data_IF_839280575881
#
_entry.id   IF_839280575881
#
_cell.length_a   1.000
_cell.length_b   1.000
_cell.length_c   1.000
_cell.angle_alpha   90.00
_cell.angle_beta   90.00
_cell.angle_gamma   90.00
#
_symmetry.space_group_name_H-M   'P 1'
#
loop_
_entity.id
_entity.type
_entity.pdbx_description
1 polymer ?
#
# COMPACT_ATOMS: atom_id res chain seq x y z
N UNK A 1 -6.78 -15.29 29.33
CA UNK A 1 -7.75 -14.71 27.78
C UNK A 1 -8.52 -13.38 27.68
N UNK A 2 -7.92 -12.39 26.91
CA UNK A 2 -8.71 -11.48 27.26
C UNK A 2 -9.97 -11.29 25.88
N UNK A 3 -11.03 -10.44 27.53
CA UNK A 3 -12.49 -10.34 26.97
C UNK A 3 -12.53 -9.50 25.66
N UNK A 4 -13.83 -9.86 25.07
CA UNK A 4 -14.53 -9.55 24.11
C UNK A 4 -14.48 -7.51 24.22
N UNK A 5 -14.26 -7.17 25.21
CA UNK A 5 -15.08 -5.72 25.66
C UNK A 5 -13.25 -5.13 25.72
N UNK A 6 -12.66 -5.97 26.36
CA UNK A 6 -11.24 -5.12 26.50
C UNK A 6 -10.59 -5.02 24.75
N UNK A 7 -10.70 -5.85 24.13
CA UNK A 7 -10.18 -5.77 22.84
C UNK A 7 -11.00 -4.46 21.59
N UNK A 8 -12.55 -4.67 22.23
CA UNK A 8 -12.76 -3.58 21.73
C UNK A 8 -12.93 -2.09 21.72
N UNK A 9 -12.09 -2.31 23.34
CA UNK A 9 -11.47 -0.93 24.08
C UNK A 9 -10.25 -0.65 23.59
N UNK A 10 -9.58 -1.64 22.70
CA UNK A 10 -8.06 -1.38 22.37
C UNK A 10 -8.44 -0.99 20.74
N UNK A 11 -9.10 -1.53 19.68
CA UNK A 11 -9.49 -0.55 18.59
C UNK A 11 -10.14 0.78 18.77
N UNK A 12 -10.62 0.86 19.77
CA UNK A 12 -11.29 2.52 19.82
C UNK A 12 -10.09 3.49 19.92
N UNK A 13 -9.16 2.76 21.16
CA UNK A 13 -8.23 3.74 21.29
C UNK A 13 -7.54 3.62 20.32
N UNK A 14 -7.23 2.77 19.51
CA UNK A 14 -6.26 2.77 18.06
C UNK A 14 -6.93 3.57 16.95
N UNK A 15 -8.18 3.90 17.00
CA UNK A 15 -9.26 4.55 16.40
C UNK A 15 -8.87 5.87 16.63
N UNK A 16 -8.49 6.15 18.11
CA UNK A 16 -9.02 7.80 18.98
C UNK A 16 -6.78 7.99 18.61
N UNK A 17 -5.88 7.02 18.39
CA UNK A 17 -4.69 7.54 18.33
C UNK A 17 -4.49 8.52 16.95
N UNK A 18 -5.45 7.52 16.08
CA UNK A 18 -4.95 7.32 14.34
C UNK A 18 -6.14 9.11 13.67
N UNK A 19 -7.36 9.28 14.69
CA UNK A 19 -7.62 10.57 14.49
C UNK A 19 -7.12 11.92 14.70
N UNK A 20 -6.08 11.78 15.74
CA UNK A 20 -5.42 12.94 16.05
C UNK A 20 -4.38 13.05 14.89
N UNK A 21 -3.23 12.01 14.58
CA UNK A 21 -2.81 11.96 13.56
C UNK A 21 -3.82 12.58 11.31
N UNK A 22 -4.69 12.41 11.98
CA UNK A 22 -5.84 12.97 10.24
C UNK A 22 -6.07 14.03 10.56
N UNK A 23 -6.10 15.07 12.22
CA UNK A 23 -6.80 16.00 11.94
C UNK A 23 -5.18 16.83 11.49
N UNK A 24 -4.03 15.92 11.84
CA UNK A 24 -2.94 16.99 11.60
C UNK A 24 -2.70 16.68 9.82
N UNK A 25 -3.12 15.70 9.08
CA UNK A 25 -2.85 15.41 7.78
C UNK A 25 -4.11 16.68 7.41
N UNK A 26 -5.29 16.55 7.85
CA UNK A 26 -6.59 17.68 6.78
C UNK A 26 -5.76 18.81 7.40
N UNK A 27 -5.55 19.37 8.53
CA UNK A 27 -4.56 20.51 8.31
C UNK A 27 -3.81 21.01 7.23
N UNK A 28 -2.74 19.46 7.05
CA UNK A 28 -1.88 20.05 5.83
C UNK A 28 -2.34 20.14 4.41
N UNK A 29 -3.08 19.23 4.25
CA UNK A 29 -3.61 18.34 2.72
C UNK A 29 -4.76 20.45 2.69
N UNK A 30 -5.46 21.26 3.65
CA UNK A 30 -5.81 22.29 3.37
C UNK A 30 -5.26 23.17 3.32
N UNK A 31 -3.48 23.10 4.18
CA UNK A 31 -2.61 24.09 3.64
C UNK A 31 -1.42 24.21 2.77
N UNK A 32 -1.45 22.67 1.98
CA UNK A 32 -0.70 22.49 0.88
C UNK A 32 -1.06 23.12 -0.16
N UNK A 33 0.28 23.92 -0.59
CA UNK A 33 0.02 24.90 -2.01
C UNK A 33 -0.02 23.61 -3.24
N UNK A 34 -0.46 24.47 -4.05
CA UNK A 34 -0.33 23.78 -5.68
C UNK A 34 1.11 23.44 -5.85
N UNK A 35 2.43 24.40 -5.61
CA UNK A 35 3.62 24.26 -6.01
C UNK A 35 3.72 22.66 -5.43
N UNK A 36 3.95 21.97 -4.16
CA UNK A 36 3.92 20.56 -3.25
C UNK A 36 3.36 19.61 -4.49
N UNK A 37 2.22 19.74 -5.08
CA UNK A 37 1.56 18.93 -6.23
C UNK A 37 2.51 18.78 -7.30
N UNK A 38 2.55 20.44 -7.66
CA UNK A 38 3.78 20.82 -9.07
C UNK A 38 4.91 20.23 -8.81
N UNK A 39 5.66 20.02 -7.62
CA UNK A 39 7.04 19.61 -7.06
C UNK A 39 7.01 17.93 -7.49
N UNK A 40 6.11 17.20 -7.37
CA UNK A 40 5.91 15.82 -7.48
C UNK A 40 5.51 15.42 -8.87
N UNK A 41 4.51 16.28 -9.57
CA UNK A 41 3.99 15.96 -10.71
C UNK A 41 5.89 16.20 -11.82
N UNK A 42 6.61 17.51 -11.30
CA UNK A 42 8.15 17.38 -12.09
C UNK A 42 8.63 16.48 -11.80
N UNK A 43 8.58 15.69 -10.53
CA UNK A 43 9.43 14.34 -10.34
C UNK A 43 8.77 13.13 -11.32
N UNK A 44 7.31 12.93 -11.44
CA UNK A 44 6.91 12.19 -12.54
C UNK A 44 6.82 12.43 -13.75
N UNK A 45 7.21 14.14 -14.46
CA UNK A 45 7.59 13.89 -15.90
C UNK A 45 9.33 13.85 -16.14
N UNK A 46 10.02 14.06 -15.09
CA UNK A 46 11.43 13.91 -14.99
C UNK A 46 11.63 12.79 -14.97
N UNK A 47 10.67 11.66 -14.81
CA UNK A 47 10.34 10.54 -15.07
C UNK A 47 10.14 10.39 -16.68
N UNK A 48 10.20 10.95 -17.76
CA UNK A 48 9.72 10.97 -18.93
C UNK A 48 10.31 10.50 -19.79
N UNK A 49 11.15 9.38 -20.09
CA UNK A 49 11.21 8.54 -20.37
C UNK A 49 10.76 6.92 -20.65
N UNK A 50 9.74 7.31 -19.76
CA UNK A 50 8.56 6.17 -19.92
C UNK A 50 6.83 6.58 -19.56
N UNK A 51 6.15 5.62 -20.34
CA UNK A 51 4.43 6.25 -20.05
C UNK A 51 4.23 6.63 -18.73
N UNK A 52 3.22 7.68 -18.47
CA UNK A 52 3.19 7.71 -16.61
C UNK A 52 2.63 6.97 -16.42
N UNK A 53 3.12 7.26 -15.15
CA UNK A 53 2.49 5.94 -13.98
C UNK A 53 1.25 6.32 -13.99
N UNK A 54 0.64 5.08 -12.89
CA UNK A 54 -0.48 5.33 -12.48
C UNK A 54 -0.45 6.07 -11.70
N UNK A 55 -2.17 6.68 -11.77
CA UNK A 55 -2.37 7.35 -10.35
C UNK A 55 -2.47 7.02 -8.87
N UNK A 56 -1.61 8.14 -8.29
CA UNK A 56 -1.38 7.44 -6.99
C UNK A 56 -2.43 6.87 -6.16
N UNK A 57 -2.67 6.08 -5.08
CA UNK A 57 -3.45 5.65 -4.43
C UNK A 57 -4.07 6.59 -3.43
N UNK A 58 -5.87 7.12 -3.34
CA UNK A 58 -6.01 7.91 -2.49
C UNK A 58 -6.17 7.90 -1.18
N UNK A 59 -6.25 8.50 -0.23
CA UNK A 59 -6.16 9.01 0.88
C UNK A 59 -7.65 7.83 1.21
N UNK A 60 -7.49 7.06 2.41
CA UNK A 60 -9.16 6.94 2.70
C UNK A 60 -10.15 7.95 3.33
N UNK A 61 -11.78 7.58 2.86
CA UNK A 61 -12.84 8.39 3.07
C UNK A 61 -12.58 9.46 5.06
N UNK A 62 -12.29 8.00 5.47
CA UNK A 62 -12.32 8.73 7.14
C UNK A 62 -11.28 9.50 7.26
N UNK A 63 -10.05 9.47 6.37
CA UNK A 63 -9.01 10.57 6.82
C UNK A 63 -9.03 12.17 6.21
N UNK A 64 -10.16 11.92 4.86
CA UNK A 64 -10.30 13.27 4.39
C UNK A 64 -11.76 13.97 4.61
N UNK A 65 -12.65 13.54 5.43
CA UNK A 65 -13.54 13.67 5.65
C UNK A 65 -13.73 14.11 7.03
N UNK A 66 -14.43 15.05 7.85
CA UNK A 66 -15.19 15.30 8.66
C UNK A 66 -15.63 13.93 9.88
N UNK A 67 -15.76 13.36 8.89
CA UNK A 67 -16.49 11.74 9.68
C UNK A 67 -15.63 10.84 10.34
N UNK A 68 -15.57 10.71 11.34
CA UNK A 68 -14.74 9.69 11.81
C UNK A 68 -15.21 7.97 11.71
N UNK A 69 -14.24 7.25 11.56
CA UNK A 69 -14.81 5.94 11.72
C UNK A 69 -15.74 5.82 12.14
N UNK A 70 -16.77 4.78 12.04
CA UNK A 70 -18.07 4.27 13.06
C UNK A 70 -17.22 3.26 14.21
N UNK A 71 -17.73 3.57 15.39
CA UNK A 71 -17.49 2.89 16.30
C UNK A 71 -18.47 2.69 17.33
N UNK A 72 -19.50 2.22 16.48
CA UNK A 72 -20.47 1.29 17.03
C UNK A 72 -20.09 -0.40 17.47
N UNK A 73 -20.92 -1.18 18.18
CA UNK A 73 -20.13 -2.08 18.79
C UNK A 73 -20.23 -3.13 17.20
N UNK A 74 -20.98 -3.29 16.23
CA UNK A 74 -21.24 -3.87 14.95
C UNK A 74 -19.60 -3.46 14.30
N UNK A 75 -19.22 -2.57 14.17
CA UNK A 75 -18.44 -1.81 13.15
C UNK A 75 -16.98 -2.02 14.26
N UNK A 76 -17.00 -2.00 15.17
CA UNK A 76 -15.51 -2.58 16.07
C UNK A 76 -15.52 -4.26 15.84
N UNK A 77 -16.74 -5.07 15.86
CA UNK A 77 -16.60 -6.63 15.89
C UNK A 77 -16.18 -6.76 14.09
N UNK A 78 -16.88 -6.29 13.28
CA UNK A 78 -16.26 -6.07 11.94
C UNK A 78 -14.51 -5.54 11.80
N UNK A 79 -14.14 -4.98 12.86
CA UNK A 79 -12.87 -4.20 12.36
C UNK A 79 -12.10 -5.31 12.94
N UNK A 80 -12.03 -6.16 13.93
CA UNK A 80 -11.35 -6.93 14.61
C UNK A 80 -11.85 -8.46 13.63
N UNK A 81 -12.80 -9.00 13.41
CA UNK A 81 -12.92 -9.84 12.27
C UNK A 81 -11.57 -9.86 11.08
N UNK A 82 -11.69 -8.55 10.32
CA UNK A 82 -11.06 -7.89 9.50
C UNK A 82 -9.35 -8.52 9.94
N UNK A 83 -9.09 -8.05 10.99
CA UNK A 83 -7.72 -7.74 11.09
C UNK A 83 -7.64 -9.30 11.82
N UNK A 84 -8.29 -10.10 12.47
CA UNK A 84 -7.85 -11.50 12.59
C UNK A 84 -8.20 -12.41 11.45
N UNK A 85 -8.99 -12.40 10.46
CA UNK A 85 -9.20 -12.87 9.06
C UNK A 85 -10.58 -13.76 9.29
N UNK A 86 -11.94 -13.55 10.44
CA UNK A 86 -12.41 -14.11 10.49
C UNK A 86 -13.83 -13.83 9.49
N UNK A 87 -13.59 -14.67 8.27
CA UNK A 87 -14.49 -14.56 7.21
C UNK A 87 -15.95 -14.29 7.16
N UNK A 88 -16.22 -15.65 7.98
CA UNK A 88 -18.10 -15.79 8.09
C UNK A 88 -18.34 -14.28 9.08
N UNK A 89 -17.90 -13.80 9.75
CA UNK A 89 -18.32 -12.71 10.46
C UNK A 89 -17.75 -11.02 9.23
N UNK A 90 -16.90 -11.04 8.46
CA UNK A 90 -16.82 -10.26 7.55
C UNK A 90 -17.54 -10.29 6.44
N UNK A 91 -18.26 -11.27 5.78
CA UNK A 91 -19.24 -11.99 4.99
C UNK A 91 -20.64 -11.41 5.83
N UNK A 92 -21.01 -11.50 6.32
CA UNK A 92 -22.19 -11.55 7.65
C UNK A 92 -22.61 -9.94 7.64
N UNK A 93 -20.78 -9.33 7.81
CA UNK A 93 -21.47 -8.08 8.07
C UNK A 93 -21.61 -6.72 6.87
N UNK A 94 -20.99 -7.64 5.80
CA UNK A 94 -20.74 -6.82 4.50
C UNK A 94 -22.38 -7.14 3.89
N UNK A 95 -22.84 -8.28 4.09
CA UNK A 95 -24.30 -8.34 3.21
C UNK A 95 -25.87 -8.52 4.69
N UNK A 96 -25.26 -7.48 5.67
CA UNK A 96 -26.38 -7.17 6.33
C UNK A 96 -27.20 -6.54 5.99
N UNK A 97 -28.70 -7.10 5.91
CA UNK A 97 -29.65 -5.87 5.61
C UNK A 97 -29.65 -5.80 4.20
N UNK A 98 -29.67 -5.75 3.21
CA UNK A 98 -29.35 -5.61 2.13
C UNK A 98 -28.85 -4.03 1.94
N UNK A 99 -28.06 -3.64 2.82
CA UNK A 99 -27.41 -2.12 2.96
C UNK A 99 -25.57 -2.27 3.14
N UNK A 100 -25.22 -2.30 2.16
CA UNK A 100 -23.50 -2.14 2.27
C UNK A 100 -23.06 -0.91 3.00
N UNK A 101 -22.34 -1.37 3.73
CA UNK A 101 -22.01 -0.60 5.02
C UNK A 101 -21.07 0.58 4.37
N UNK A 102 -21.06 2.16 5.02
CA UNK A 102 -20.67 3.69 4.10
C UNK A 102 -19.06 2.51 3.83
N UNK A 103 -18.27 3.65 2.71
CA UNK A 103 -16.79 3.44 2.19
C UNK A 103 -16.00 3.25 3.46
N UNK A 104 -16.08 4.35 3.97
CA UNK A 104 -14.88 4.51 5.38
C UNK A 104 -15.01 3.41 6.32
N UNK A 105 -15.99 2.76 6.75
CA UNK A 105 -15.80 1.91 7.52
C UNK A 105 -15.28 0.09 6.93
N UNK A 106 -15.94 0.22 5.45
CA UNK A 106 -15.07 -0.98 4.37
C UNK A 106 -13.52 -0.62 4.30
N UNK A 107 -13.06 0.51 3.95
CA UNK A 107 -11.63 0.71 4.13
C UNK A 107 -10.89 0.60 5.27
N UNK A 108 -11.21 0.83 6.08
CA UNK A 108 -11.06 0.83 7.64
C UNK A 108 -11.17 -0.56 8.20
N UNK A 109 -11.91 -1.38 7.87
CA UNK A 109 -11.96 -2.68 7.45
C UNK A 109 -10.26 -3.45 6.63
N UNK A 110 -10.63 -3.03 5.78
CA UNK A 110 -9.59 -3.21 4.86
C UNK A 110 -8.00 -2.98 5.28
N UNK A 111 -7.83 -1.87 5.79
CA UNK A 111 -6.67 -1.58 6.59
C UNK A 111 -6.19 -2.09 7.72
N UNK A 112 -7.40 -3.01 8.61
CA UNK A 112 -7.03 -3.97 9.28
C UNK A 112 -6.85 -5.10 8.67
N UNK A 113 -7.07 -5.41 7.74
CA UNK A 113 -7.14 -6.87 7.24
C UNK A 113 -5.61 -7.08 6.82
N UNK A 114 -4.91 -5.94 5.81
CA UNK A 114 -3.89 -5.15 5.47
C UNK A 114 -2.57 -5.52 6.73
N UNK A 115 -2.93 -5.29 7.81
CA UNK A 115 -2.27 -5.12 9.22
C UNK A 115 -2.15 -6.52 9.64
N UNK A 116 -3.08 -7.11 9.38
CA UNK A 116 -3.21 -8.44 9.94
C UNK A 116 -2.38 -9.72 9.19
N UNK A 117 -2.27 -8.66 7.73
CA UNK A 117 -2.39 -10.04 6.84
C UNK A 117 -2.93 -11.74 6.71
N UNK A 118 -4.03 -10.83 6.40
CA UNK A 118 -5.54 -11.18 6.13
C UNK A 118 -5.60 -11.03 4.80
N UNK A 119 -5.14 -12.12 3.51
CA UNK A 119 -4.96 -11.72 1.91
C UNK A 119 -6.29 -12.38 1.40
N UNK A 120 -7.55 -13.38 2.24
CA UNK A 120 -8.27 -13.50 2.02
C UNK A 120 -9.52 -12.97 2.30
N UNK A 121 -9.51 -12.19 3.41
CA UNK A 121 -10.34 -10.69 3.76
C UNK A 121 -9.73 -9.83 3.04
N UNK A 122 -9.16 -9.03 2.55
CA UNK A 122 -8.78 -7.83 1.84
C UNK A 122 -9.17 -8.42 0.64
N UNK A 123 -8.66 -9.57 -0.29
CA UNK A 123 -9.07 -9.71 -1.69
C UNK A 123 -11.14 -9.67 -1.35
N UNK A 124 -11.71 -10.37 -0.46
CA UNK A 124 -13.26 -10.35 -0.42
C UNK A 124 -13.61 -8.76 -0.35
N UNK A 125 -13.18 -8.20 0.80
CA UNK A 125 -13.37 -6.76 0.93
C UNK A 125 -13.26 -5.68 -0.77
N UNK A 126 -12.10 -6.04 -1.62
CA UNK A 126 -11.93 -5.56 -2.56
C UNK A 126 -12.86 -5.83 -3.97
N UNK A 127 -13.16 -7.27 -3.96
CA UNK A 127 -14.03 -7.58 -4.81
C UNK A 127 -15.85 -7.94 -4.72
N UNK A 128 -15.65 -6.96 -3.09
CA UNK A 128 -17.18 -6.75 -3.23
C UNK A 128 -17.41 -4.82 -3.25
N UNK A 129 -15.86 -4.18 -3.99
CA UNK A 129 -15.84 -2.81 -3.86
C UNK A 129 -15.47 -1.51 -3.08
N UNK A 130 -14.86 -2.35 -1.91
CA UNK A 130 -14.11 -1.61 -1.43
C UNK A 130 -12.54 -1.19 -2.01
N UNK A 131 -13.24 0.24 -1.66
CA UNK A 131 -12.05 0.92 -2.19
C UNK A 131 -10.26 0.70 -1.70
N UNK A 132 -9.00 0.09 -2.52
CA UNK A 132 -8.31 0.69 -2.03
C UNK A 132 -7.05 1.81 -1.55
N UNK A 133 -6.69 1.90 -0.78
CA UNK A 133 -6.05 3.22 -0.43
C UNK A 133 -4.76 3.22 0.55
N UNK A 134 -4.05 4.01 0.59
CA UNK A 134 -2.44 4.51 0.97
C UNK A 134 -1.94 3.94 2.44
N UNK A 135 -3.30 3.79 3.30
CA UNK A 135 -3.08 3.34 4.41
C UNK A 135 -2.74 1.69 4.77
N UNK A 136 -3.53 0.57 3.84
CA UNK A 136 -3.14 -0.36 3.54
C UNK A 136 -1.55 -0.90 3.48
N UNK A 137 -1.08 0.29 2.63
CA UNK A 137 0.62 -0.32 2.86
C UNK A 137 1.39 0.63 3.68
N UNK A 138 0.65 1.86 4.71
CA UNK A 138 1.62 2.01 5.75
C UNK A 138 2.62 1.40 6.60
N UNK A 139 2.06 0.11 6.61
CA UNK A 139 3.13 -0.70 7.73
C UNK A 139 4.02 -1.36 6.81
N UNK A 140 4.39 -1.69 5.73
CA UNK A 140 5.26 -1.97 4.39
C UNK A 140 6.77 -0.99 4.72
N UNK A 141 6.56 0.43 5.09
CA UNK A 141 7.70 1.22 5.47
C UNK A 141 8.31 0.98 6.65
N UNK A 142 8.01 0.59 7.89
CA UNK A 142 8.50 -0.07 9.30
C UNK A 142 9.06 -1.16 9.45
N UNK A 143 8.62 -2.31 8.65
CA UNK A 143 9.33 -3.64 8.52
C UNK A 143 10.53 -3.45 9.04
N UNK A 144 11.06 -3.82 9.63
CA UNK A 144 12.68 -4.39 9.96
C UNK A 144 12.67 -5.71 10.27
N UNK A 145 11.42 -6.40 10.39
CA UNK A 145 11.52 -8.00 10.89
C UNK A 145 10.70 -8.63 11.02
N UNK A 146 9.91 -8.97 9.62
CA UNK A 146 8.93 -9.95 9.31
C UNK A 146 9.01 -10.73 7.67
N UNK A 147 9.96 -11.35 7.58
CA UNK A 147 9.54 -12.57 6.52
C UNK A 147 8.62 -12.86 5.63
N UNK A 148 7.20 -12.87 6.51
CA UNK A 148 5.87 -13.17 5.64
C UNK A 148 5.23 -11.84 5.48
N UNK A 149 5.09 -11.12 5.57
CA UNK A 149 4.16 -10.12 5.63
C UNK A 149 3.72 -9.62 4.41
N UNK A 150 3.96 -10.10 2.98
CA UNK A 150 3.64 -9.95 1.22
C UNK A 150 2.61 -10.41 1.22
N UNK A 151 1.94 -11.45 1.71
CA UNK A 151 0.60 -12.24 0.87
C UNK A 151 -0.45 -11.33 0.17
N UNK A 152 -0.18 -9.78 1.16
CA UNK A 152 -2.05 -9.16 1.37
C UNK A 152 -1.31 -7.77 -0.53
N UNK A 153 -0.17 -8.19 -0.34
CA UNK A 153 0.00 -6.96 -1.53
C UNK A 153 -0.31 -7.91 -2.97
N UNK A 154 0.02 -9.03 -2.90
CA UNK A 154 -0.37 -10.33 -4.12
C UNK A 154 -1.70 -10.14 -4.45
N UNK A 155 -2.68 -9.84 -3.17
CA UNK A 155 -4.56 -9.98 -3.30
C UNK A 155 -4.50 -8.94 -4.02
N UNK A 156 -3.77 -7.48 -4.08
CA UNK A 156 -4.56 -6.52 -4.58
C UNK A 156 -3.78 -6.34 -6.31
N UNK A 157 -2.76 -6.74 -6.44
CA UNK A 157 -2.74 -7.04 -8.10
C UNK A 157 -3.37 -8.34 -8.19
N UNK A 158 -3.60 -9.28 -7.71
CA UNK A 158 -4.48 -10.47 -8.41
C UNK A 158 -6.04 -9.62 -8.72
N UNK A 159 -6.47 -9.04 -7.41
CA UNK A 159 -7.78 -8.40 -7.81
C UNK A 159 -8.20 -7.43 -8.76
N UNK A 160 -6.29 -6.94 -9.44
CA UNK A 160 -6.79 -5.83 -10.23
C UNK A 160 -6.48 -4.57 -9.81
N UNK A 161 -6.79 -4.47 -8.77
CA UNK A 161 -7.27 -2.83 -7.62
C UNK A 161 -5.94 -2.21 -7.13
N UNK A 162 -5.09 -3.01 -7.73
CA UNK A 162 -3.54 -2.16 -7.45
C UNK A 162 -2.78 -2.44 -8.82
N UNK A 163 -1.56 -1.40 -9.00
CA UNK A 163 -1.05 -1.75 -10.18
C UNK A 163 0.97 -1.40 -9.64
N UNK A 164 1.83 -2.20 -9.76
CA UNK A 164 3.21 -2.39 -9.26
C UNK A 164 3.82 -1.07 -9.34
N UNK A 165 3.34 -0.66 -10.54
CA UNK A 165 3.97 1.09 -10.69
C UNK A 165 3.14 2.44 -10.01
N UNK A 166 2.01 1.68 -9.33
CA UNK A 166 0.88 2.50 -9.03
C UNK A 166 1.52 3.20 -7.72
N UNK A 167 1.85 4.49 -7.50
CA UNK A 167 2.23 5.26 -6.21
C UNK A 167 1.52 5.44 -5.06
N UNK A 168 2.03 4.72 -3.87
CA UNK A 168 1.58 5.53 -2.45
C UNK A 168 2.41 6.05 -1.71
N UNK A 169 1.92 6.80 -0.86
CA UNK A 169 1.92 7.89 0.16
C UNK A 169 1.79 6.87 2.01
N UNK A 170 2.54 7.41 2.17
CA UNK A 170 3.08 7.31 3.33
C UNK A 170 3.42 9.00 4.08
N UNK A 171 2.48 8.95 5.29
CA UNK A 171 2.53 10.70 6.10
C UNK A 171 4.12 11.36 6.01
N UNK A 172 4.01 12.67 5.38
CA UNK A 172 5.29 13.33 5.18
C UNK A 172 6.30 12.66 4.82
N UNK A 173 6.01 11.28 3.78
CA UNK A 173 7.47 10.82 2.35
C UNK A 173 6.83 11.00 1.27
N UNK A 174 7.71 11.17 0.35
CA UNK A 174 7.60 11.29 -0.87
C UNK A 174 7.43 10.17 -1.06
N UNK A 175 6.22 10.07 -2.11
CA UNK A 175 5.59 9.03 -3.11
C UNK A 175 6.11 7.19 -3.15
N UNK A 176 5.92 6.45 -2.90
CA UNK A 176 6.81 5.25 -2.82
C UNK A 176 6.27 4.47 -4.40
N UNK A 177 7.10 4.08 -4.95
CA UNK A 177 6.97 2.52 -5.96
C UNK A 177 7.39 1.26 -5.35
N UNK A 178 6.68 0.22 -5.64
CA UNK A 178 6.95 -1.10 -5.07
C UNK A 178 8.27 -1.67 -5.39
N UNK A 179 8.52 -1.33 -6.18
CA UNK A 179 10.17 -1.89 -7.03
C UNK A 179 11.38 -0.93 -6.31
N UNK A 180 10.75 0.36 -5.60
CA UNK A 180 11.80 1.12 -5.01
C UNK A 180 11.74 0.85 -3.67
N UNK A 181 10.99 0.42 -3.10
CA UNK A 181 11.01 -0.11 -1.74
C UNK A 181 12.68 -0.71 -1.19
N UNK A 182 13.12 -0.44 0.04
CA UNK A 182 14.05 -1.10 0.37
C UNK A 182 14.25 -2.58 0.59
N UNK A 183 12.88 -3.18 0.35
CA UNK A 183 12.18 -4.83 0.98
C UNK A 183 12.75 -5.36 -0.60
N UNK A 184 11.96 -4.61 -1.62
CA UNK A 184 12.27 -4.88 -3.28
C UNK A 184 13.90 -5.39 -3.73
N UNK A 185 14.37 -4.61 -3.07
CA UNK A 185 16.06 -4.28 -3.09
C UNK A 185 16.45 -5.73 -2.64
N UNK A 186 15.86 -5.84 -1.44
CA UNK A 186 16.53 -7.25 -0.50
C UNK A 186 15.62 -8.54 -0.78
N UNK A 187 14.98 -8.89 -1.59
CA UNK A 187 13.96 -9.56 -1.26
C UNK A 187 13.62 -10.03 -2.53
N UNK A 188 14.80 -11.03 -3.42
CA UNK A 188 14.28 -11.37 -4.61
C UNK A 188 13.33 -12.18 -4.99
N UNK A 189 12.52 -12.79 -3.89
CA UNK A 189 11.26 -13.38 -4.16
C UNK A 189 10.16 -11.98 -4.57
N UNK A 190 10.31 -11.30 -3.88
CA UNK A 190 9.53 -10.04 -4.24
C UNK A 190 9.64 -8.95 -5.62
N UNK A 191 11.20 -9.23 -5.74
CA UNK A 191 11.29 -8.24 -6.93
C UNK A 191 10.59 -9.29 -8.73
N UNK A 192 11.45 -10.73 -8.29
CA UNK A 192 10.48 -11.37 -9.39
C UNK A 192 9.05 -11.67 -9.72
N UNK A 193 8.54 -11.36 -8.42
CA UNK A 193 7.08 -11.14 -8.55
C UNK A 193 6.35 -10.16 -9.16
N UNK A 194 6.93 -8.82 -8.39
CA UNK A 194 6.74 -7.50 -9.09
C UNK A 194 6.79 -7.57 -10.43
N UNK A 195 8.48 -7.91 -10.90
CA UNK A 195 8.06 -7.73 -12.65
C UNK A 195 7.17 -8.64 -13.62
N UNK A 196 6.79 -9.78 -12.98
CA UNK A 196 6.26 -10.58 -13.45
C UNK A 196 4.91 -9.71 -13.78
N UNK A 197 4.27 -8.88 -12.81
CA UNK A 197 3.07 -8.48 -12.74
C UNK A 197 3.89 -6.81 -13.52
N UNK A 198 4.59 -6.75 -14.51
CA UNK A 198 4.56 -5.42 -15.14
C UNK A 198 5.38 -4.37 -14.66
N UNK A 199 5.90 -4.51 -13.37
CA UNK A 199 6.80 -3.80 -12.77
C UNK A 199 7.82 -3.15 -13.08
N UNK A 200 7.78 -1.64 -13.39
CA UNK A 200 8.84 -0.90 -14.78
C UNK A 200 10.35 -0.84 -13.43
N UNK A 201 11.52 -1.43 -13.75
CA UNK A 201 13.16 -1.36 -12.96
C UNK A 201 13.64 -0.07 -13.01
N UNK A 202 12.93 0.48 -14.36
CA UNK A 202 13.48 1.93 -14.45
C UNK A 202 12.72 3.00 -13.68
N UNK A 203 11.87 3.18 -12.93
CA UNK A 203 10.84 3.91 -12.27
C UNK A 203 12.29 4.01 -11.21
N UNK A 204 12.49 5.46 -10.86
CA UNK A 204 13.76 5.89 -10.08
C UNK A 204 12.66 6.36 -8.26
N UNK A 205 13.46 6.70 -6.82
CA UNK A 205 12.74 6.51 -5.89
C UNK A 205 12.36 8.23 -6.23
N UNK A 206 11.45 8.47 -5.41
CA UNK A 206 11.08 10.11 -5.36
C UNK A 206 11.83 10.57 -4.05
N UNK A 207 12.87 9.79 -3.55
CA UNK A 207 13.47 10.51 -2.12
C UNK A 207 14.97 11.30 -2.61
N UNK A 208 15.25 12.55 -2.23
CA UNK A 208 16.48 13.35 -2.94
C UNK A 208 17.42 13.26 -1.81
N UNK A 209 17.38 12.09 -0.67
CA UNK A 209 18.18 11.76 0.37
C UNK A 209 19.03 11.18 -0.24
N UNK A 210 20.47 11.18 1.05
CA UNK A 210 21.97 10.81 1.05
C UNK A 210 21.93 9.35 1.04
N UNK A 211 20.80 8.23 1.21
CA UNK A 211 20.64 7.05 0.31
C UNK A 211 20.64 7.09 -0.70
N UNK A 212 20.58 7.64 -1.48
CA UNK A 212 20.75 7.13 -2.76
C UNK A 212 22.12 6.96 -3.41
N UNK A 213 23.30 6.92 -2.63
CA UNK A 213 24.79 6.27 -2.81
C UNK A 213 24.47 4.86 -2.55
N UNK A 214 24.09 4.25 -1.23
CA UNK A 214 23.97 2.88 -0.61
C UNK A 214 22.61 2.15 -1.78
N UNK A 215 21.14 2.72 -2.10
CA UNK A 215 20.76 2.44 -2.78
C UNK A 215 20.83 2.23 -4.64
N UNK A 216 22.23 3.37 -5.11
CA UNK A 216 22.65 2.64 -6.16
C UNK A 216 23.71 1.54 -6.04
N UNK A 217 24.69 2.15 -4.92
CA UNK A 217 25.12 0.54 -4.93
C UNK A 217 24.72 -0.82 -4.43
N UNK A 218 23.44 -1.15 -4.13
CA UNK A 218 22.87 -2.05 -4.17
C UNK A 218 21.81 -2.98 -5.42
N UNK A 219 21.18 -1.38 -5.83
CA UNK A 219 20.86 -1.15 -7.42
C UNK A 219 21.82 -1.93 -8.33
N UNK A 220 23.44 -1.25 -8.57
CA UNK A 220 24.41 -2.05 -8.85
C UNK A 220 24.68 -3.13 -8.93
N UNK A 221 24.75 -3.55 -7.48
CA UNK A 221 24.86 -5.35 -7.41
C UNK A 221 23.68 -6.17 -8.08
N UNK A 222 22.65 -5.77 -8.18
CA UNK A 222 21.39 -6.08 -8.59
C UNK A 222 21.40 -6.30 -10.01
N UNK A 223 21.62 -4.98 -10.83
CA UNK A 223 21.88 -5.00 -12.19
C UNK A 223 22.15 -6.57 -12.85
N UNK A 224 23.24 -6.83 -12.80
CA UNK A 224 23.70 -8.36 -13.43
C UNK A 224 22.41 -9.22 -13.31
N UNK A 225 22.28 -9.82 -11.77
CA UNK A 225 21.06 -10.64 -11.37
C UNK A 225 20.24 -10.84 -12.33
N UNK A 226 19.57 -9.23 -12.26
CA UNK A 226 18.41 -8.81 -13.05
C UNK A 226 18.03 -8.47 -14.45
N UNK A 227 19.45 -8.08 -15.25
CA UNK A 227 19.35 -8.08 -16.48
C UNK A 227 19.49 -9.84 -16.96
N UNK A 228 19.83 -10.72 -16.35
CA UNK A 228 19.85 -12.20 -16.30
C UNK A 228 18.59 -12.59 -16.50
N UNK A 229 18.00 -12.30 -15.32
CA UNK A 229 16.64 -13.10 -15.53
C UNK A 229 15.70 -12.44 -16.35
N UNK A 230 15.40 -10.85 -16.67
CA UNK A 230 14.98 -10.60 -17.63
C UNK A 230 15.19 -11.29 -18.89
N UNK A 231 16.46 -11.64 -19.33
CA UNK A 231 16.98 -12.50 -20.38
C UNK A 231 16.14 -14.02 -20.16
N UNK A 232 16.62 -14.15 -19.22
CA UNK A 232 15.93 -15.94 -18.63
C UNK A 232 14.53 -16.09 -19.18
N UNK A 233 13.44 -15.09 -18.40
CA UNK A 233 12.24 -15.15 -18.56
C UNK A 233 11.75 -14.80 -20.21
N UNK A 234 12.69 -13.91 -20.80
CA UNK A 234 12.23 -13.91 -22.05
C UNK A 234 11.90 -11.91 -22.19
N UNK A 235 12.12 -11.54 -21.01
CA UNK A 235 11.24 -10.37 -20.61
C UNK A 235 11.59 -8.81 -21.12
N UNK A 236 12.68 -9.47 -21.45
CA UNK A 236 14.20 -8.38 -22.15
C UNK A 236 14.88 -8.63 -22.93
N UNK A 237 14.95 -8.20 -24.09
CA UNK A 237 16.23 -8.37 -25.11
C UNK A 237 17.88 -8.14 -24.64
N UNK A 238 18.62 -8.75 -25.71
CA UNK A 238 20.09 -8.38 -24.96
C UNK A 238 20.47 -7.07 -24.65
N UNK A 239 19.79 -6.35 -26.18
CA UNK A 239 20.08 -4.69 -25.81
C UNK A 239 19.65 -4.13 -25.01
N UNK A 240 18.48 -3.96 -24.40
CA UNK A 240 17.77 -3.75 -23.36
C UNK A 240 18.23 -3.84 -22.33
N UNK A 241 18.60 -5.58 -21.41
CA UNK A 241 19.62 -5.96 -20.52
C UNK A 241 20.56 -5.01 -20.40
N UNK A 242 21.12 -4.78 -21.84
CA UNK A 242 22.90 -3.71 -21.89
C UNK A 242 22.21 -2.64 -21.09
N UNK A 243 21.16 -2.19 -21.17
CA UNK A 243 21.08 -0.58 -20.73
C UNK A 243 20.91 -0.35 -19.43
N UNK A 244 20.51 -1.52 -18.86
CA UNK A 244 20.45 -2.26 -17.14
C UNK A 244 21.70 -2.19 -16.96
N UNK A 245 22.92 -2.80 -17.22
CA UNK A 245 24.61 -2.59 -16.60
C UNK A 245 25.06 -1.76 -17.13
#
# INVERSE_FOLDING_TARGET
>A
MESLEERLCLVRERIAHMEASYDMIRKIYKKMKPEGYQRVRDIEEQNGRFPPLPPRLPWPEYALRADPVDQDEDSLKFYLACERGIMSDVVSFIGKDGHSPKQAVRQYGLEQASFGYKSEVARYLLENGTLLHNNCFIRSVNIKKTPSGETDKYAFIDVGSWHPNQPWETYWKSPRVAICTPRAITDITLLKFLLAHSADPNVSSFSKTSTQQENRDNFVKLRRPLAQFLLDQGLADVNEAKKML
#
